data_IF_147888736747
#
_entry.id   IF_147888736747
#
_cell.length_a   1.000
_cell.length_b   1.000
_cell.length_c   1.000
_cell.angle_alpha   90.00
_cell.angle_beta   90.00
_cell.angle_gamma   90.00
#
_symmetry.space_group_name_H-M   'P 1'
#
loop_
_entity.id
_entity.type
_entity.pdbx_description
1 polymer ?
#
# COMPACT_ATOMS: atom_id res chain seq x y z
N UNK A 1 5.47 26.07 10.19
CA UNK A 1 5.86 25.05 10.80
C UNK A 1 7.13 25.43 12.34
N UNK A 2 7.10 24.83 13.21
CA UNK A 2 8.18 25.06 13.85
C UNK A 2 8.84 23.56 14.87
N UNK A 3 10.18 23.94 14.02
CA UNK A 3 10.96 22.27 14.77
C UNK A 3 11.98 22.75 16.26
N UNK A 4 11.70 21.96 16.73
CA UNK A 4 12.92 22.12 18.02
C UNK A 4 13.59 20.98 17.94
N UNK A 5 15.30 20.83 17.61
CA UNK A 5 16.03 20.34 17.28
C UNK A 5 16.85 20.22 18.94
N UNK A 6 16.97 18.73 19.30
CA UNK A 6 17.84 18.39 20.61
C UNK A 6 19.33 18.01 20.08
N UNK A 7 19.37 17.06 19.35
CA UNK A 7 20.80 17.02 18.60
C UNK A 7 21.21 17.35 17.17
N UNK A 8 22.27 18.16 16.73
CA UNK A 8 22.38 18.30 15.48
C UNK A 8 22.87 17.07 14.79
N UNK A 9 23.17 15.35 15.21
CA UNK A 9 22.98 14.65 14.31
C UNK A 9 21.86 14.36 13.66
N UNK A 10 20.44 14.95 13.91
CA UNK A 10 19.48 15.49 13.00
C UNK A 10 19.75 15.40 11.71
N UNK A 11 20.37 16.91 11.03
CA UNK A 11 20.78 17.38 9.98
C UNK A 11 22.00 16.40 9.16
N UNK A 12 22.84 15.60 9.92
CA UNK A 12 23.72 14.56 9.19
C UNK A 12 23.00 13.21 8.80
N UNK A 13 21.86 12.71 9.60
CA UNK A 13 21.06 12.07 9.57
C UNK A 13 20.31 12.07 8.16
N UNK A 14 19.62 13.28 8.19
CA UNK A 14 18.78 13.63 6.88
C UNK A 14 19.56 13.95 5.58
N UNK A 15 20.97 14.65 5.51
CA UNK A 15 21.65 14.59 4.82
C UNK A 15 22.38 13.39 4.30
N UNK A 16 22.38 11.92 4.74
CA UNK A 16 23.17 11.00 4.55
C UNK A 16 21.81 10.00 3.99
N UNK A 17 20.45 9.91 4.60
CA UNK A 17 19.47 9.14 4.61
C UNK A 17 18.17 9.75 3.93
N UNK A 18 17.85 11.09 3.87
CA UNK A 18 17.00 12.16 3.42
C UNK A 18 15.75 11.90 4.47
N UNK A 19 14.45 11.72 3.98
CA UNK A 19 13.35 11.88 4.66
C UNK A 19 13.35 10.35 5.55
N UNK A 20 13.85 9.37 5.76
CA UNK A 20 14.35 8.41 5.87
C UNK A 20 15.04 8.59 7.35
N UNK A 21 16.03 9.32 6.96
CA UNK A 21 16.41 9.92 8.07
C UNK A 21 16.11 10.62 8.94
N UNK A 22 15.22 11.68 8.54
CA UNK A 22 14.39 12.54 9.19
C UNK A 22 13.25 12.04 10.44
N UNK A 23 12.49 10.56 9.64
CA UNK A 23 11.49 9.68 10.72
C UNK A 23 12.56 9.17 11.59
N UNK A 24 13.71 8.21 11.56
CA UNK A 24 14.20 7.78 12.43
C UNK A 24 15.08 8.59 13.79
N UNK A 25 14.94 9.54 12.94
CA UNK A 25 15.58 10.76 14.35
C UNK A 25 14.21 11.37 14.93
N UNK A 26 13.35 10.92 14.33
CA UNK A 26 12.00 11.99 15.26
C UNK A 26 11.88 10.93 15.75
N UNK A 27 11.67 8.99 15.56
CA UNK A 27 11.50 8.23 16.30
C UNK A 27 12.15 7.85 17.84
N UNK A 28 13.54 8.40 17.19
CA UNK A 28 14.89 8.48 18.65
C UNK A 28 14.41 9.41 19.43
N UNK A 29 13.98 10.85 19.05
CA UNK A 29 13.04 11.89 19.95
C UNK A 29 14.39 13.13 20.06
N UNK A 30 15.18 13.00 18.94
CA UNK A 30 16.19 13.80 18.85
C UNK A 30 15.52 15.54 18.30
N UNK A 31 14.45 15.35 17.91
CA UNK A 31 13.25 16.71 17.66
C UNK A 31 12.13 16.45 17.70
N UNK A 32 11.64 17.38 17.77
CA UNK A 32 10.05 17.12 17.64
C UNK A 32 9.21 18.49 16.74
N UNK A 33 8.27 18.76 16.78
CA UNK A 33 7.01 19.68 16.64
C UNK A 33 5.89 19.96 16.99
N UNK A 34 5.39 20.75 17.04
CA UNK A 34 4.09 20.81 17.29
C UNK A 34 2.74 20.03 16.74
N UNK A 35 3.02 20.13 15.28
CA UNK A 35 2.37 19.38 14.24
C UNK A 35 3.38 18.95 13.11
N UNK A 36 3.10 17.68 12.86
CA UNK A 36 3.96 16.68 11.90
C UNK A 36 2.83 17.26 10.48
N UNK A 37 1.45 17.25 10.64
CA UNK A 37 1.01 17.61 9.65
C UNK A 37 1.59 19.04 8.67
N UNK A 38 1.57 19.99 9.39
CA UNK A 38 2.11 21.51 9.12
C UNK A 38 3.44 21.13 8.69
N UNK A 39 4.50 20.63 9.15
CA UNK A 39 5.49 20.57 8.53
C UNK A 39 5.78 19.84 7.23
N UNK A 40 4.36 18.57 7.44
CA UNK A 40 4.76 18.07 6.05
C UNK A 40 4.04 18.73 5.03
N UNK A 41 2.91 19.30 5.26
CA UNK A 41 2.55 20.35 4.10
C UNK A 41 4.00 21.44 3.65
N UNK A 42 4.37 22.10 4.80
CA UNK A 42 5.98 22.80 4.42
C UNK A 42 6.54 22.19 3.51
N UNK A 43 6.95 20.84 3.72
CA UNK A 43 7.88 19.85 3.18
C UNK A 43 7.42 19.84 1.36
N UNK A 44 6.07 19.49 1.64
CA UNK A 44 5.78 18.99 0.45
C UNK A 44 5.81 20.06 -0.82
N UNK A 45 5.28 21.93 -0.58
CA UNK A 45 5.03 22.86 -0.72
C UNK A 45 6.69 23.44 -1.40
N UNK A 46 7.49 22.86 -0.77
CA UNK A 46 8.76 23.43 -0.86
C UNK A 46 9.43 22.42 -1.51
N UNK A 47 8.66 20.89 -2.00
CA UNK A 47 9.93 19.61 -2.41
C UNK A 47 10.63 19.88 -3.61
N UNK A 48 10.51 21.36 -3.96
CA UNK A 48 11.65 21.11 -5.32
C UNK A 48 13.14 21.71 -4.42
N UNK A 49 12.87 22.91 -3.95
CA UNK A 49 13.83 23.43 -2.63
C UNK A 49 14.75 21.82 -2.05
N UNK A 50 14.15 21.36 -1.68
CA UNK A 50 14.54 20.17 -1.06
C UNK A 50 14.88 19.02 -1.91
N UNK A 51 14.42 18.44 -3.14
CA UNK A 51 15.20 17.48 -3.96
C UNK A 51 16.65 17.26 -3.73
N UNK A 52 17.28 17.92 -3.31
CA UNK A 52 18.87 17.66 -3.45
C UNK A 52 19.31 17.20 -1.71
N UNK A 53 18.17 17.27 -1.13
CA UNK A 53 18.28 16.76 0.25
C UNK A 53 17.41 15.36 0.99
N UNK A 54 16.19 15.43 0.10
CA UNK A 54 15.21 14.46 0.04
C UNK A 54 15.53 13.17 -0.30
N UNK A 55 16.37 12.97 -1.35
CA UNK A 55 16.92 11.94 -2.29
C UNK A 55 18.65 11.59 -1.68
N UNK A 56 19.16 11.68 -0.97
CA UNK A 56 20.56 10.97 -0.69
C UNK A 56 21.38 11.67 -2.37
N UNK A 57 22.37 11.98 -2.73
CA UNK A 57 23.40 12.63 -3.16
C UNK A 57 23.84 11.22 -4.38
N UNK A 58 24.22 11.40 -5.47
CA UNK A 58 23.96 10.32 -6.27
C UNK A 58 24.65 8.93 -6.17
N UNK A 59 25.70 9.30 -4.96
CA UNK A 59 26.40 8.04 -4.98
C UNK A 59 25.85 6.76 -3.98
N UNK A 60 24.75 7.86 -2.98
CA UNK A 60 24.06 6.97 -1.62
C UNK A 60 22.74 6.67 -2.87
N UNK A 61 22.43 7.03 -3.78
CA UNK A 61 21.44 6.22 -4.24
C UNK A 61 21.59 4.93 -5.52
N UNK A 62 23.04 5.51 -5.70
CA UNK A 62 23.66 3.96 -6.29
C UNK A 62 24.08 3.01 -5.50
N UNK A 63 24.55 3.27 -4.15
CA UNK A 63 24.75 2.24 -3.01
C UNK A 63 23.60 1.69 -2.56
N UNK A 64 22.54 2.23 -2.64
CA UNK A 64 20.84 2.09 -1.92
C UNK A 64 20.48 1.34 -3.03
N UNK A 65 20.87 0.95 -4.27
CA UNK A 65 20.26 0.61 -5.37
C UNK A 65 20.55 -0.55 -5.77
N UNK A 66 22.41 -0.77 -5.51
CA UNK A 66 23.13 -2.37 -5.40
C UNK A 66 22.45 -3.04 -3.99
N UNK A 67 22.35 -2.02 -2.98
CA UNK A 67 21.91 -2.66 -1.47
C UNK A 67 20.43 -3.31 -1.83
N UNK A 68 19.75 -2.32 -2.76
CA UNK A 68 18.20 -2.70 -2.60
C UNK A 68 18.41 -4.29 -3.88
N UNK A 69 18.81 -4.15 -5.05
CA UNK A 69 18.84 -5.12 -5.93
C UNK A 69 19.22 -6.79 -5.44
N UNK A 70 20.34 -6.14 -4.88
CA UNK A 70 20.95 -7.52 -4.03
C UNK A 70 20.22 -7.72 -2.70
N UNK A 71 19.57 -7.29 -1.81
CA UNK A 71 18.42 -7.71 -0.72
C UNK A 71 16.93 -7.73 -1.09
N UNK A 72 16.70 -7.21 -1.90
CA UNK A 72 15.21 -7.36 -2.68
C UNK A 72 14.92 -7.95 -3.93
N UNK A 73 15.83 -8.64 -4.36
CA UNK A 73 15.45 -9.66 -5.76
C UNK A 73 14.47 -10.32 -5.47
N UNK A 74 13.22 -9.67 -6.81
CA UNK A 74 11.77 -10.13 -6.37
C UNK A 74 11.69 -11.54 -6.74
N UNK A 75 12.34 -12.44 -6.04
CA UNK A 75 12.52 -13.93 -5.74
C UNK A 75 11.32 -14.54 -5.46
N UNK A 76 10.52 -15.42 -5.77
CA UNK A 76 9.53 -15.66 -5.22
C UNK A 76 9.00 -15.76 -3.22
N UNK A 77 10.08 -16.00 -2.75
CA UNK A 77 10.49 -16.12 -1.86
C UNK A 77 11.07 -14.63 -0.88
N UNK A 78 11.66 -13.59 -1.85
CA UNK A 78 11.67 -12.09 -1.95
C UNK A 78 10.08 -11.63 -1.91
N UNK A 79 9.56 -11.69 -2.85
CA UNK A 79 8.19 -10.86 -2.73
C UNK A 79 7.34 -11.38 -1.63
N UNK A 80 7.35 -12.67 -1.40
CA UNK A 80 6.68 -13.42 -0.21
C UNK A 80 7.25 -12.58 0.72
N UNK A 81 8.31 -12.15 1.50
CA UNK A 81 9.09 -11.98 2.59
C UNK A 81 8.79 -10.12 2.63
N UNK A 82 8.78 -9.51 1.77
CA UNK A 82 9.13 -7.68 1.49
C UNK A 82 7.42 -7.32 1.56
N UNK A 83 6.37 -8.56 1.02
CA UNK A 83 5.13 -8.19 1.41
C UNK A 83 4.77 -8.31 2.80
N UNK A 84 5.26 -9.32 3.46
CA UNK A 84 4.79 -9.92 4.61
C UNK A 84 5.54 -8.42 5.29
N UNK A 85 6.70 -8.14 5.66
CA UNK A 85 7.10 -7.31 6.22
C UNK A 85 6.53 -6.04 5.96
N UNK A 86 5.91 -5.38 5.03
CA UNK A 86 5.21 -4.51 5.08
C UNK A 86 3.52 -4.52 5.61
N UNK A 87 2.78 -5.90 5.60
CA UNK A 87 1.96 -6.18 6.18
C UNK A 87 2.17 -6.57 7.50
N UNK A 88 2.97 -6.78 8.00
CA UNK A 88 3.29 -7.55 9.41
C UNK A 88 3.04 -5.93 10.29
N UNK A 89 3.40 -5.13 9.97
CA UNK A 89 2.47 -3.98 11.53
C UNK A 89 1.01 -4.33 11.52
N UNK A 90 0.65 -5.07 11.16
CA UNK A 90 -0.82 -5.26 11.59
C UNK A 90 -1.91 -4.65 11.68
N UNK A 91 -3.34 -5.46 11.32
CA UNK A 91 -4.36 -4.52 10.94
C UNK A 91 -4.73 -3.27 11.45
N UNK A 92 -4.15 -3.58 13.19
CA UNK A 92 -4.87 -2.44 13.77
C UNK A 92 -4.07 -1.41 13.83
N UNK A 93 -2.68 -1.17 12.79
CA UNK A 93 -2.14 -0.36 12.33
C UNK A 93 -3.14 0.70 11.12
N UNK A 94 -3.51 -0.27 10.19
CA UNK A 94 -3.61 0.30 9.10
C UNK A 94 -5.25 0.64 8.99
N UNK A 95 -6.27 0.25 10.20
CA UNK A 95 -7.20 0.96 10.53
C UNK A 95 -7.27 2.26 11.49
N UNK A 96 -6.16 2.40 11.59
CA UNK A 96 -5.94 3.88 12.20
C UNK A 96 -6.13 5.27 10.91
N UNK A 97 -5.85 4.77 9.91
CA UNK A 97 -6.22 5.39 8.55
C UNK A 97 -6.68 5.10 7.65
N UNK A 98 -7.07 3.87 7.36
CA UNK A 98 -8.03 3.42 6.11
C UNK A 98 -9.15 3.39 6.39
N UNK A 99 -9.94 4.07 5.47
CA UNK A 99 -11.52 3.56 5.71
C UNK A 99 -12.28 2.30 5.83
N UNK A 100 -13.15 2.36 6.36
CA UNK A 100 -13.94 0.68 6.76
C UNK A 100 -13.64 -0.11 5.98
N UNK A 101 -13.94 0.64 4.31
CA UNK A 101 -13.49 -0.42 3.69
C UNK A 101 -12.62 -1.19 3.49
N UNK A 102 -11.53 -1.06 4.32
CA UNK A 102 -9.85 -1.34 4.28
C UNK A 102 -9.11 -0.92 2.92
N UNK A 103 -9.31 -0.01 2.01
CA UNK A 103 -8.70 -0.48 0.95
C UNK A 103 -7.45 0.63 0.64
N UNK A 104 -6.49 0.29 1.09
CA UNK A 104 -5.16 0.54 0.23
C UNK A 104 -4.25 1.12 -1.05
N UNK A 105 -5.41 1.08 -1.27
CA UNK A 105 -5.72 1.81 -2.91
C UNK A 105 -6.24 3.49 -3.29
N UNK A 106 -5.46 4.33 -4.43
CA UNK A 106 -6.49 4.98 -5.01
C UNK A 106 -7.63 5.21 -4.95
N UNK A 107 -8.49 6.34 -4.34
CA UNK A 107 -9.71 6.23 -4.56
C UNK A 107 -10.58 7.36 -5.33
N UNK A 108 -11.56 6.93 -5.97
CA UNK A 108 -12.48 7.72 -7.08
C UNK A 108 -13.24 8.96 -6.42
N UNK A 109 -12.82 9.97 -6.22
CA UNK A 109 -13.67 11.08 -5.72
C UNK A 109 -14.31 11.37 -6.79
N UNK A 110 -15.74 11.92 -6.64
CA UNK A 110 -16.42 12.89 -7.50
C UNK A 110 -15.98 14.17 -7.26
N UNK A 111 -16.36 15.40 -7.89
CA UNK A 111 -16.40 16.72 -7.19
C UNK A 111 -17.03 17.05 -6.14
N UNK A 112 -17.14 17.39 -4.93
CA UNK A 112 -16.98 17.77 -3.81
C UNK A 112 -17.49 17.05 -2.98
N UNK A 113 -16.86 15.95 -3.43
CA UNK A 113 -16.93 14.57 -2.57
C UNK A 113 -15.33 14.56 -1.68
N UNK A 114 -15.89 14.35 -0.22
CA UNK A 114 -14.89 14.30 0.81
C UNK A 114 -14.90 13.14 1.56
N UNK A 115 -15.63 12.52 1.20
CA UNK A 115 -15.76 10.65 1.91
C UNK A 115 -15.03 10.00 1.44
N UNK A 116 -13.90 9.45 1.49
CA UNK A 116 -13.40 8.23 1.43
C UNK A 116 -13.54 7.00 1.07
N UNK A 117 -14.36 6.24 2.31
CA UNK A 117 -15.35 5.77 1.72
C UNK A 117 -16.26 5.28 0.49
N UNK A 118 -17.12 6.38 0.34
CA UNK A 118 -17.47 6.19 -1.09
C UNK A 118 -17.01 6.69 -2.16
N UNK A 119 -15.87 7.23 -2.12
CA UNK A 119 -14.57 7.33 -2.99
C UNK A 119 -14.19 5.97 -3.46
N UNK A 120 -13.76 4.95 -2.34
CA UNK A 120 -13.75 3.61 -2.64
C UNK A 120 -14.37 3.01 -3.21
N UNK A 121 -15.93 2.97 -2.80
CA UNK A 121 -16.67 2.12 -3.51
C UNK A 121 -17.56 2.58 -4.35
N UNK A 122 -17.11 3.57 -4.84
CA UNK A 122 -17.14 4.32 -6.02
C UNK A 122 -16.30 3.90 -7.44
N UNK A 123 -14.79 3.60 -7.02
CA UNK A 123 -14.00 3.06 -7.81
C UNK A 123 -14.74 1.66 -7.61
N UNK A 124 -14.65 0.67 -6.67
CA UNK A 124 -15.60 -0.46 -7.18
C UNK A 124 -16.38 -0.95 -7.60
N UNK A 125 -17.56 0.05 -7.92
CA UNK A 125 -18.52 0.41 -8.86
C UNK A 125 -18.62 0.63 -10.13
N UNK A 126 -17.51 1.26 -10.33
CA UNK A 126 -17.21 1.21 -11.36
C UNK A 126 -15.92 0.38 -12.19
N UNK A 127 -15.42 -0.26 -11.70
CA UNK A 127 -14.50 -1.70 -12.08
C UNK A 127 -15.57 -2.78 -12.31
N UNK A 128 -16.64 -2.44 -11.60
CA UNK A 128 -18.01 -3.71 -11.76
C UNK A 128 -18.38 -3.55 -12.62
N UNK A 129 -18.90 -2.28 -13.34
CA UNK A 129 -19.34 -2.04 -14.67
C UNK A 129 -19.01 -2.22 -15.51
N UNK A 130 -17.43 -2.33 -15.79
CA UNK A 130 -16.63 -2.93 -16.82
C UNK A 130 -16.13 -4.29 -16.99
N UNK A 131 -16.36 -4.89 -16.07
CA UNK A 131 -16.22 -6.48 -15.79
C UNK A 131 -17.31 -6.97 -17.36
N UNK A 132 -16.96 -7.92 -17.78
CA UNK A 132 -18.01 -9.06 -18.67
C UNK A 132 -18.94 -9.75 -17.96
N UNK A 133 -19.98 -10.31 -18.68
CA UNK A 133 -21.13 -10.61 -18.01
C UNK A 133 -20.86 -11.85 -17.25
N UNK A 134 -19.96 -12.91 -17.35
CA UNK A 134 -19.28 -13.62 -16.56
C UNK A 134 -19.48 -13.58 -15.08
N UNK A 135 -20.06 -14.74 -14.55
CA UNK A 135 -19.93 -14.40 -12.36
C UNK A 135 -18.94 -14.63 -11.89
N UNK A 136 -17.46 -15.48 -12.78
CA UNK A 136 -16.73 -15.55 -11.59
C UNK A 136 -15.74 -14.58 -11.56
N UNK A 137 -15.47 -14.08 -10.94
CA UNK A 137 -14.05 -13.27 -10.31
C UNK A 137 -13.21 -13.20 -9.93
N UNK A 138 -11.61 -13.75 -10.42
CA UNK A 138 -10.91 -13.69 -9.56
C UNK A 138 -10.26 -12.06 -9.51
N UNK A 139 -10.27 -11.86 -7.71
CA UNK A 139 -9.08 -10.64 -8.08
C UNK A 139 -7.99 -11.19 -7.16
N UNK A 140 -6.76 -10.92 -8.10
CA UNK A 140 -5.46 -10.84 -7.58
C UNK A 140 -5.16 -9.55 -6.65
N UNK A 141 -4.54 -9.55 -5.45
CA UNK A 141 -4.23 -9.03 -4.62
C UNK A 141 -5.64 -8.42 -3.75
N UNK A 142 -6.00 -9.41 -3.24
CA UNK A 142 -7.87 -8.66 -2.70
C UNK A 142 -7.54 -7.74 -1.18
N UNK A 143 -6.12 -7.96 -1.08
CA UNK A 143 -6.30 -6.98 0.25
C UNK A 143 -6.74 -7.83 1.47
N UNK A 144 -7.61 -6.69 2.34
CA UNK A 144 -8.89 -6.78 3.18
C UNK A 144 -9.91 -7.27 2.80
N UNK A 145 -10.27 -7.44 1.62
CA UNK A 145 -11.16 -8.05 0.76
C UNK A 145 -12.46 -7.18 0.21
N UNK A 146 -11.98 -5.83 0.35
CA UNK A 146 -12.92 -4.65 0.09
C UNK A 146 -13.97 -4.92 -1.30
N UNK A 147 -12.99 -4.69 -2.34
CA UNK A 147 -13.56 -5.15 -3.67
C UNK A 147 -14.21 -6.78 -4.18
N UNK A 148 -14.02 -7.56 -3.06
CA UNK A 148 -14.76 -9.04 -3.32
C UNK A 148 -15.96 -8.89 -2.28
N UNK A 149 -15.90 -8.37 -1.10
CA UNK A 149 -17.16 -7.99 -0.88
C UNK A 149 -18.04 -6.81 -1.83
N UNK A 150 -17.80 -6.00 -1.79
CA UNK A 150 -18.49 -5.32 -3.08
C UNK A 150 -19.04 -5.92 -4.48
N UNK A 151 -18.39 -6.97 -4.64
CA UNK A 151 -18.80 -7.68 -6.11
C UNK A 151 -19.14 -8.87 -5.69
N UNK A 152 -19.54 -9.54 -4.61
CA UNK A 152 -20.31 -10.59 -4.19
C UNK A 152 -21.81 -9.82 -3.55
N UNK A 153 -21.65 -8.68 -3.21
CA UNK A 153 -22.87 -8.19 -2.61
C UNK A 153 -23.27 -7.77 -4.13
N UNK A 154 -22.65 -7.25 -5.20
CA UNK A 154 -23.37 -7.36 -6.86
C UNK A 154 -23.70 -8.97 -7.07
N UNK A 155 -23.70 -10.11 -6.67
CA UNK A 155 -23.97 -11.09 -7.31
C UNK A 155 -22.91 -12.22 -7.75
N UNK A 156 -21.88 -11.47 -8.05
CA UNK A 156 -20.03 -12.33 -8.34
C UNK A 156 -19.75 -13.32 -7.49
N UNK A 157 -19.69 -14.60 -8.05
CA UNK A 157 -18.57 -15.48 -7.52
C UNK A 157 -17.19 -14.98 -7.54
N UNK A 158 -16.80 -14.81 -6.42
CA UNK A 158 -15.43 -13.84 -6.02
C UNK A 158 -14.59 -15.16 -5.74
N UNK A 159 -13.14 -15.29 -6.24
CA UNK A 159 -12.08 -15.90 -5.72
C UNK A 159 -11.15 -14.34 -5.47
N UNK A 160 -10.71 -14.60 -4.17
CA UNK A 160 -9.71 -13.38 -3.94
C UNK A 160 -8.14 -14.34 -3.67
N UNK A 161 -7.24 -13.65 -4.25
CA UNK A 161 -6.18 -13.94 -3.70
C UNK A 161 -5.46 -12.92 -2.98
N UNK A 162 -4.60 -13.12 -1.57
CA UNK A 162 -3.84 -12.84 -1.08
C UNK A 162 -2.33 -13.31 -0.72
N UNK A 163 -1.14 -13.21 -0.51
CA UNK A 163 0.04 -13.85 0.36
C UNK A 163 0.60 -13.38 2.28
N UNK A 164 -0.93 -12.81 2.34
CA UNK A 164 -0.55 -12.03 3.55
C UNK A 164 -1.95 -12.81 4.33
N UNK A 165 -1.29 -13.81 5.64
CA UNK A 165 -1.90 -14.37 6.13
C UNK A 165 -2.75 -13.48 7.43
N UNK A 166 -2.37 -12.31 7.71
CA UNK A 166 -3.19 -11.48 8.30
C UNK A 166 -4.27 -11.01 7.39
N UNK A 167 -3.69 -10.37 6.28
CA UNK A 167 -5.27 -9.86 5.10
C UNK A 167 -6.37 -11.21 4.82
N UNK A 168 -5.79 -11.98 4.85
CA UNK A 168 -6.95 -13.31 4.48
C UNK A 168 -7.68 -13.20 5.88
N UNK A 169 -7.48 -13.56 7.21
CA UNK A 169 -7.77 -13.67 8.27
C UNK A 169 -8.94 -12.31 8.55
N UNK A 170 -8.64 -11.44 7.99
CA UNK A 170 -9.27 -10.58 8.05
C UNK A 170 -10.57 -10.33 7.36
N UNK A 171 -10.08 -10.58 5.99
CA UNK A 171 -11.43 -10.40 4.36
C UNK A 171 -11.68 -12.08 4.81
N UNK A 172 -11.70 -13.24 5.38
CA UNK A 172 -12.38 -14.36 5.70
C UNK A 172 -13.62 -13.96 6.15
N UNK A 173 -13.26 -12.78 7.30
CA UNK A 173 -14.10 -12.82 8.98
C UNK A 173 -15.21 -11.26 8.52
N UNK A 174 -14.72 -10.91 7.53
CA UNK A 174 -15.56 -9.71 6.62
C UNK A 174 -16.49 -10.18 5.82
N UNK A 175 -16.00 -11.35 4.78
CA UNK A 175 -16.86 -11.93 4.13
C UNK A 175 -18.00 -12.94 4.51
N UNK A 176 -17.69 -14.23 5.59
CA UNK A 176 -18.31 -14.56 5.62
C UNK A 176 -18.84 -15.79 4.83
N UNK A 177 -17.68 -16.07 4.47
CA UNK A 177 -18.06 -16.65 3.22
C UNK A 177 -18.78 -16.68 1.83
N UNK A 178 -19.30 -15.37 1.50
CA UNK A 178 -19.61 -14.32 0.81
C UNK A 178 -18.80 -15.06 -0.42
N UNK A 179 -17.39 -14.93 -0.04
CA UNK A 179 -16.31 -15.18 -1.57
C UNK A 179 -15.45 -15.91 -0.73
N UNK A 180 -14.36 -16.73 -1.70
CA UNK A 180 -13.48 -17.48 -1.44
C UNK A 180 -11.95 -16.75 -1.06
N UNK A 181 -11.35 -16.59 0.01
CA UNK A 181 -9.89 -16.07 -0.20
C UNK A 181 -9.26 -16.75 0.21
N UNK A 182 -8.01 -17.21 -0.75
CA UNK A 182 -7.08 -18.12 -0.95
C UNK A 182 -5.53 -17.59 -0.35
N UNK A 183 -4.78 -18.05 0.44
CA UNK A 183 -3.39 -17.94 0.74
C UNK A 183 -2.82 -18.52 -0.33
N UNK A 184 -2.51 -17.23 -1.77
CA UNK A 184 -1.77 -18.12 -2.70
C UNK A 184 -1.18 -16.86 -3.54
N UNK A 185 -0.36 -17.91 -3.88
CA UNK A 185 0.35 -16.50 -5.01
C UNK A 185 -0.28 -16.78 -6.50
N UNK A 186 -0.47 -15.24 -7.04
CA UNK A 186 -1.16 -15.49 -8.09
C UNK A 186 -0.06 -16.28 -9.38
N UNK A 187 0.83 -16.65 -9.46
CA UNK A 187 1.75 -17.31 -9.95
C UNK A 187 1.25 -18.94 -10.02
N UNK A 188 0.72 -19.27 -9.47
CA UNK A 188 0.23 -20.68 -9.26
C UNK A 188 -0.81 -20.57 -9.18
N UNK A 189 -1.98 -19.70 -9.52
CA UNK A 189 -3.55 -19.99 -9.81
C UNK A 189 -3.59 -20.81 -10.85
N UNK A 190 -4.60 -21.72 -11.09
CA UNK A 190 -5.23 -22.29 -12.11
C UNK A 190 -6.78 -22.00 -12.27
N UNK A 191 -7.65 -22.64 -13.67
CA UNK A 191 -8.42 -22.60 -13.62
C UNK A 191 -8.98 -21.41 -14.39
N UNK A 192 -9.95 -21.40 -14.35
CA UNK A 192 -10.83 -20.56 -15.88
C UNK A 192 -11.99 -19.12 -14.85
N UNK A 193 -11.51 -18.17 -15.22
CA UNK A 193 -12.14 -17.45 -14.60
C UNK A 193 -12.77 -16.23 -15.38
N UNK A 194 -14.16 -16.00 -15.78
CA UNK A 194 -14.97 -15.05 -16.81
C UNK A 194 -14.22 -13.71 -16.71
N UNK A 195 -13.79 -13.44 -15.58
CA UNK A 195 -12.87 -11.71 -15.29
C UNK A 195 -12.15 -12.03 -14.22
N UNK A 196 -10.94 -11.31 -14.42
CA UNK A 196 -10.00 -11.16 -13.66
C UNK A 196 -9.79 -9.45 -13.23
N UNK A 197 -9.88 -9.55 -11.77
CA UNK A 197 -9.16 -7.88 -11.42
C UNK A 197 -8.12 -7.77 -10.79
N UNK A 198 -7.54 -6.88 -11.02
CA UNK A 198 -6.00 -7.00 -10.00
C UNK A 198 -5.77 -4.86 -9.83
N UNK A 199 -5.93 -4.64 -8.73
CA UNK A 199 -5.92 -3.14 -7.83
C UNK A 199 -4.89 -2.69 -7.67
N UNK A 200 -3.98 -2.07 -8.45
CA UNK A 200 -2.20 -1.32 -7.57
C UNK A 200 -1.79 -2.55 -7.43
N UNK A 201 -1.51 -3.37 -8.14
CA UNK A 201 -0.70 -4.51 -8.18
C UNK A 201 0.57 -4.64 -8.60
N UNK A 202 0.41 -3.90 -10.08
CA UNK A 202 1.76 -4.08 -10.80
C UNK A 202 3.08 -3.79 -10.89
N UNK A 203 3.04 -2.65 -9.38
CA UNK A 203 4.29 -1.58 -9.07
C UNK A 203 4.77 -3.05 -7.98
N UNK A 204 4.44 -3.91 -7.66
CA UNK A 204 4.77 -4.80 -6.88
C UNK A 204 4.98 -6.11 -7.29
N UNK A 205 4.75 -6.39 -8.62
CA UNK A 205 5.03 -7.64 -9.47
C UNK A 205 6.53 -7.42 -9.80
N UNK A 206 7.34 -6.15 -9.99
CA UNK A 206 8.93 -6.03 -10.82
C UNK A 206 8.54 -6.68 -12.65
N UNK A 207 9.81 -5.82 -12.71
CA UNK A 207 10.09 -5.75 -14.59
C UNK A 207 10.03 -7.27 -14.86
N UNK A 208 10.24 -8.21 -14.09
CA UNK A 208 10.83 -9.44 -15.03
C UNK A 208 8.94 -10.24 -14.62
N UNK A 209 7.96 -9.77 -14.83
CA UNK A 209 7.05 -10.54 -14.72
C UNK A 209 6.26 -9.86 -15.34
#
# INVERSE_FOLDING_TARGET
>A
AEVQIFDWSVVTAIAARGDIGMGETYVAGLWETPSLIDLTVVALKNLEQFRGYAYAGFWNGLKFSVINRMMRANSRSGAARNIRAHYDVGNEFYQLWLDETMTYSSALFADGDGDLSRAQNRKYDRILQRLGTGERVLEIGCGWGGFAERAADSGRDVTGLTISPSQKGYADARLDGRAEIRLQDYRKSSGKFDNIVSIEMIEAVGQDY
#
